data_IF_686739687302
#
_entry.id   IF_686739687302
#
_cell.length_a   1.000
_cell.length_b   1.000
_cell.length_c   1.000
_cell.angle_alpha   90.00
_cell.angle_beta   90.00
_cell.angle_gamma   90.00
#
_symmetry.space_group_name_H-M   'P 1'
#
loop_
_entity.id
_entity.type
_entity.pdbx_description
1 polymer ?
#
# COMPACT_ATOMS: atom_id res chain seq x y z
N UNK A 1 19.14 -19.59 6.84
CA UNK A 1 18.54 -20.56 5.36
C UNK A 1 16.60 -19.46 5.68
N UNK A 2 16.39 -18.23 5.89
CA UNK A 2 15.06 -17.95 6.13
C UNK A 2 14.44 -18.77 4.51
N UNK A 3 13.58 -19.40 4.77
CA UNK A 3 12.60 -20.23 4.02
C UNK A 3 12.00 -18.70 3.30
N UNK A 4 12.01 -18.60 2.11
CA UNK A 4 11.84 -17.76 1.26
C UNK A 4 10.18 -18.56 1.03
N UNK A 5 9.49 -18.88 1.43
CA UNK A 5 8.07 -18.96 1.01
C UNK A 5 7.37 -18.59 0.69
N UNK A 6 7.91 -17.75 -0.59
CA UNK A 6 7.01 -17.56 -1.48
C UNK A 6 5.92 -16.44 -1.36
N UNK A 7 6.05 -15.15 -1.03
CA UNK A 7 5.09 -14.32 -1.22
C UNK A 7 4.57 -14.41 -2.79
N UNK A 8 4.72 -15.13 -3.39
CA UNK A 8 4.32 -15.10 -5.04
C UNK A 8 2.73 -14.92 -5.02
N UNK A 9 2.13 -14.91 -4.06
CA UNK A 9 0.74 -14.08 -4.31
C UNK A 9 0.41 -12.51 -3.28
N UNK A 10 1.60 -12.48 -2.88
CA UNK A 10 1.16 -11.37 -1.98
C UNK A 10 1.35 -10.01 -2.90
N UNK A 11 0.40 -9.23 -2.69
CA UNK A 11 0.05 -7.56 -3.37
C UNK A 11 1.15 -6.98 -2.54
N UNK A 12 1.85 -6.10 -2.67
CA UNK A 12 2.67 -5.25 -1.74
C UNK A 12 3.66 -4.31 -2.46
N UNK A 13 3.52 -3.08 -1.66
CA UNK A 13 4.77 -1.82 -1.66
C UNK A 13 5.91 -2.17 -0.79
N UNK A 14 7.09 -1.69 -1.24
CA UNK A 14 7.89 -1.24 -0.12
C UNK A 14 8.46 0.01 0.04
N UNK A 15 8.38 0.95 0.64
CA UNK A 15 8.71 2.34 0.81
C UNK A 15 10.17 2.40 1.98
N UNK A 16 10.57 3.78 1.23
CA UNK A 16 11.78 3.66 2.28
C UNK A 16 11.62 4.96 3.58
N UNK A 17 11.67 4.10 4.53
CA UNK A 17 11.56 4.96 5.92
C UNK A 17 12.69 5.96 6.04
N UNK A 18 13.64 5.66 5.26
CA UNK A 18 14.95 7.26 6.05
C UNK A 18 14.77 8.04 5.28
N UNK A 19 13.65 8.55 4.23
CA UNK A 19 13.56 9.58 3.61
C UNK A 19 11.88 9.93 3.86
N UNK A 20 11.86 11.24 3.49
CA UNK A 20 10.44 11.67 4.26
C UNK A 20 9.41 11.69 3.19
N UNK A 21 8.43 11.60 3.87
CA UNK A 21 7.04 10.90 2.65
C UNK A 21 7.42 10.04 2.11
N UNK A 22 8.00 8.98 2.66
CA UNK A 22 8.12 7.32 2.51
C UNK A 22 7.99 6.62 1.54
N UNK A 23 8.12 7.14 -0.05
CA UNK A 23 8.57 7.09 -1.19
C UNK A 23 8.27 5.44 -1.46
N UNK A 24 7.65 5.06 -2.09
CA UNK A 24 7.67 3.93 -2.82
C UNK A 24 8.80 3.38 -3.57
N UNK A 25 9.67 2.24 -3.31
CA UNK A 25 10.61 1.82 -4.20
C UNK A 25 10.90 0.63 -4.75
N UNK A 26 9.88 -0.03 -4.50
CA UNK A 26 9.35 -1.21 -5.31
C UNK A 26 7.42 -1.77 -4.94
N UNK A 27 7.15 -2.39 -5.84
CA UNK A 27 5.57 -2.68 -5.99
C UNK A 27 5.33 -3.85 -7.07
N UNK A 28 5.08 -5.38 -6.35
CA UNK A 28 4.97 -6.26 -7.20
C UNK A 28 3.70 -5.94 -8.06
N UNK A 29 3.96 -7.14 -8.80
CA UNK A 29 3.26 -6.99 -10.22
C UNK A 29 1.87 -7.68 -9.82
N UNK A 30 1.63 -8.12 -8.65
CA UNK A 30 0.05 -8.65 -8.21
C UNK A 30 -0.60 -7.38 -7.71
N UNK A 31 0.38 -6.60 -7.22
CA UNK A 31 -0.33 -4.71 -6.96
C UNK A 31 -0.80 -4.14 -8.08
N UNK A 32 0.48 -4.16 -9.34
CA UNK A 32 -0.34 -3.81 -10.42
C UNK A 32 -1.63 -3.97 -11.09
N UNK A 33 -1.78 -5.50 -11.20
CA UNK A 33 -2.98 -6.03 -11.73
C UNK A 33 -4.51 -6.08 -11.05
N UNK A 34 -3.95 -6.05 -9.76
CA UNK A 34 -4.84 -6.01 -8.24
C UNK A 34 -5.32 -4.29 -8.59
N UNK A 35 -4.93 -3.21 -8.47
CA UNK A 35 -5.17 -2.17 -8.38
C UNK A 35 -5.28 -1.20 -9.75
N UNK A 36 -4.74 -1.76 -10.71
CA UNK A 36 -4.56 -1.47 -12.37
C UNK A 36 -3.87 -0.15 -12.38
N UNK A 37 -3.01 0.39 -11.54
CA UNK A 37 -2.42 1.45 -11.38
C UNK A 37 -1.11 1.04 -12.23
N UNK A 38 -0.20 1.84 -13.54
CA UNK A 38 0.70 1.37 -13.86
C UNK A 38 1.88 1.59 -12.63
N UNK A 39 3.43 1.31 -12.91
CA UNK A 39 4.49 1.07 -12.22
C UNK A 39 5.24 2.32 -11.96
N UNK A 40 4.62 2.75 -12.82
CA UNK A 40 5.50 4.25 -12.86
C UNK A 40 4.77 5.40 -11.71
N UNK A 41 3.13 5.16 -11.89
CA UNK A 41 2.19 5.89 -11.09
C UNK A 41 2.63 5.31 -10.00
N UNK A 42 2.91 4.10 -9.39
CA UNK A 42 2.90 3.84 -7.90
C UNK A 42 4.09 3.95 -7.67
N UNK A 43 5.11 3.88 -8.41
CA UNK A 43 6.96 4.16 -8.01
C UNK A 43 6.85 5.79 -7.32
N UNK A 44 6.26 6.63 -7.89
CA UNK A 44 6.24 8.04 -7.78
C UNK A 44 5.21 8.30 -6.97
N UNK A 45 4.39 7.16 -5.30
CA UNK A 45 4.12 7.71 -4.72
C UNK A 45 4.24 7.55 -3.34
N UNK A 46 3.71 7.89 -2.56
CA UNK A 46 4.20 7.54 -0.76
C UNK A 46 3.47 5.83 -0.65
N UNK A 47 4.21 4.96 0.25
CA UNK A 47 3.93 3.81 0.86
C UNK A 47 2.63 3.41 1.25
N UNK A 48 2.48 4.68 2.46
CA UNK A 48 0.58 4.74 2.83
C UNK A 48 -0.21 4.11 1.19
N UNK A 49 0.05 4.55 0.38
CA UNK A 49 -1.39 4.08 -1.00
C UNK A 49 -2.25 5.16 -0.57
N UNK A 50 -1.99 5.74 -0.29
CA UNK A 50 -3.26 6.75 -0.03
C UNK A 50 -3.67 7.07 -1.57
N UNK A 51 -2.86 6.50 -2.39
CA UNK A 51 -4.17 6.60 -4.07
C UNK A 51 -4.85 5.74 -4.31
N UNK A 52 -5.17 4.95 -3.33
CA UNK A 52 -6.03 3.54 -2.86
C UNK A 52 -7.34 4.01 -1.91
N UNK A 53 -6.94 5.16 -1.29
CA UNK A 53 -7.99 5.58 -0.50
C UNK A 53 -9.50 6.30 -1.18
N UNK A 54 -10.44 5.72 -0.96
CA UNK A 54 -12.11 6.59 -1.48
C UNK A 54 -12.98 6.21 -0.35
N UNK A 55 -14.20 6.74 -0.69
CA UNK A 55 -15.58 7.16 -0.25
C UNK A 55 -15.54 5.73 0.98
N UNK A 56 -15.34 4.76 0.75
CA UNK A 56 -15.29 3.53 1.78
C UNK A 56 -13.96 3.42 2.74
N UNK A 57 -12.97 4.20 2.70
CA UNK A 57 -12.12 4.18 3.66
C UNK A 57 -12.36 5.09 4.61
N UNK A 58 -12.62 4.33 5.67
CA UNK A 58 -12.92 5.16 6.60
C UNK A 58 -11.41 6.21 7.16
N UNK A 59 -11.72 7.05 8.14
CA UNK A 59 -10.79 8.06 8.68
C UNK A 59 -9.73 7.09 9.95
N UNK A 60 -10.66 6.47 10.80
CA UNK A 60 -10.06 5.89 11.72
C UNK A 60 -8.69 5.03 10.87
N UNK A 61 -9.08 4.15 10.03
CA UNK A 61 -8.23 3.44 8.91
C UNK A 61 -6.97 4.09 8.30
N UNK A 62 -7.27 5.97 8.07
CA UNK A 62 -6.86 6.20 6.91
C UNK A 62 -5.63 6.89 8.21
N UNK A 63 -5.90 7.06 9.57
CA UNK A 63 -5.36 7.73 10.80
C UNK A 63 -3.98 6.47 11.25
N UNK A 64 -4.91 5.61 11.62
CA UNK A 64 -4.30 4.18 12.22
C UNK A 64 -2.83 4.00 11.26
N UNK A 65 -3.00 3.69 10.23
CA UNK A 65 -2.34 3.85 8.59
C UNK A 65 -0.71 4.73 8.88
N UNK A 66 -1.65 6.12 9.17
CA UNK A 66 -0.34 7.18 8.82
C UNK A 66 0.44 7.34 10.25
N UNK A 67 -0.59 6.97 11.22
CA UNK A 67 0.49 6.71 12.73
C UNK A 67 1.09 5.81 12.89
N UNK A 68 1.08 4.41 12.36
CA UNK A 68 2.04 3.08 12.04
C UNK A 68 2.90 3.78 11.01
N UNK A 69 2.95 4.41 10.69
CA UNK A 69 4.19 4.67 9.58
C UNK A 69 5.17 5.63 10.73
N UNK A 70 4.63 6.44 10.96
CA UNK A 70 5.18 7.94 11.51
C UNK A 70 6.00 7.05 12.81
N UNK A 71 5.25 6.29 13.52
CA UNK A 71 5.62 5.57 14.94
C UNK A 71 6.40 4.37 14.36
N UNK A 72 6.43 4.21 13.06
CA UNK A 72 7.12 3.24 13.16
C UNK A 72 7.45 1.59 13.38
N UNK A 73 5.77 1.47 13.65
CA UNK A 73 4.69 0.19 14.67
C UNK A 73 4.36 -0.75 13.35
N UNK A 74 4.36 -1.86 13.39
CA UNK A 74 3.43 -2.68 12.69
C UNK A 74 1.74 -2.19 12.63
N UNK A 75 0.77 -2.50 11.64
CA UNK A 75 -0.12 -2.87 12.04
C UNK A 75 -1.08 -3.47 11.04
N UNK A 76 -2.02 -4.28 11.65
CA UNK A 76 -2.85 -5.02 10.83
C UNK A 76 -4.22 -4.68 10.97
N UNK A 77 -5.08 -4.57 9.80
CA UNK A 77 -6.17 -4.02 9.77
C UNK A 77 -6.75 -4.47 8.35
N UNK A 78 -8.38 -4.85 8.29
CA UNK A 78 -9.13 -4.96 7.58
C UNK A 78 -9.41 -2.96 6.73
N UNK A 79 -9.25 -2.72 5.48
CA UNK A 79 -9.61 -1.06 5.13
C UNK A 79 -10.01 -1.68 3.72
N UNK A 80 -11.24 -0.71 3.38
CA UNK A 80 -11.60 -0.43 1.68
C UNK A 80 -10.54 0.43 1.15
N UNK A 81 -10.46 -0.47 -0.39
CA UNK A 81 -9.53 0.11 -0.94
C UNK A 81 -10.43 0.40 -2.29
N UNK A 82 -9.67 0.99 -3.02
CA UNK A 82 -10.28 1.32 -4.29
C UNK A 82 -9.27 1.71 -5.91
N UNK A 83 -9.37 0.74 -6.80
CA UNK A 83 -9.03 0.67 -7.95
C UNK A 83 -9.08 2.17 -8.59
N UNK A 84 -7.77 1.94 -10.00
CA UNK A 84 -7.88 3.19 -10.90
C UNK A 84 -9.12 3.08 -10.98
N UNK A 85 -10.03 2.44 -11.74
CA UNK A 85 -11.69 2.30 -11.88
C UNK A 85 -12.84 2.79 -11.09
N UNK A 86 -12.06 3.17 -9.91
CA UNK A 86 -13.37 3.06 -8.66
C UNK A 86 -14.17 1.91 -7.92
N UNK A 87 -13.54 0.56 -8.83
CA UNK A 87 -14.18 -0.40 -8.17
C UNK A 87 -13.28 -0.31 -6.26
N UNK A 88 -14.29 -1.20 -5.64
CA UNK A 88 -13.91 -1.11 -4.75
C UNK A 88 -13.67 -2.77 -4.03
N UNK A 89 -12.47 -2.34 -3.64
CA UNK A 89 -12.20 -4.00 -2.55
C UNK A 89 -12.01 -4.13 -1.60
N UNK A 90 -11.57 -5.40 -0.91
CA UNK A 90 -10.75 -5.06 0.80
C UNK A 90 -9.97 -5.92 1.08
#
# INVERSE_FOLDING_TARGET
>A
VLSLSVLTDSNFVLGNAQVQEHPVVYCSDGLIELTGFNRSQIMSRCCSCSFLWGEKTTEAAKQSIIDALTNKRELQIEVYFHKRTGEIYL
#
